data_IF_645095037624
#
_entry.id   IF_645095037624
#
_cell.length_a   1.000
_cell.length_b   1.000
_cell.length_c   1.000
_cell.angle_alpha   90.00
_cell.angle_beta   90.00
_cell.angle_gamma   90.00
#
_symmetry.space_group_name_H-M   'P 1'
#
loop_
_entity.id
_entity.type
_entity.pdbx_description
1 polymer ?
#
# COMPACT_ATOMS: atom_id res chain seq x y z
N UNK A 1 -44.29 -30.01 -9.05
CA UNK A 1 -44.19 -28.40 -8.59
C UNK A 1 -43.04 -28.12 -7.31
N UNK A 2 -41.52 -29.10 -7.25
CA UNK A 2 -40.98 -28.39 -6.30
C UNK A 2 -40.71 -26.58 -6.41
N UNK A 3 -41.27 -25.71 -5.38
CA UNK A 3 -40.85 -24.36 -5.47
C UNK A 3 -39.60 -24.64 -4.55
N UNK A 4 -38.80 -24.41 -5.49
CA UNK A 4 -37.44 -24.16 -4.81
C UNK A 4 -36.98 -22.87 -3.59
N UNK A 5 -36.92 -23.03 -2.92
CA UNK A 5 -36.63 -21.97 -1.70
C UNK A 5 -35.09 -21.47 -1.90
N UNK A 6 -35.34 -20.48 -2.70
CA UNK A 6 -33.70 -19.53 -2.80
C UNK A 6 -33.85 -19.17 -1.53
N UNK A 7 -32.50 -19.52 -1.20
CA UNK A 7 -31.63 -18.97 0.30
C UNK A 7 -31.42 -17.75 -0.33
N UNK A 8 -32.09 -16.65 0.19
CA UNK A 8 -31.33 -15.26 0.56
C UNK A 8 -29.75 -15.35 0.60
N UNK A 9 -28.49 -15.48 -0.15
CA UNK A 9 -27.27 -15.11 -0.22
C UNK A 9 -27.53 -13.97 0.78
N UNK A 10 -27.86 -12.93 1.33
CA UNK A 10 -27.64 -11.81 2.07
C UNK A 10 -27.42 -11.66 3.71
N UNK A 11 -27.25 -13.34 4.17
CA UNK A 11 -27.09 -13.16 5.59
C UNK A 11 -26.00 -13.47 5.43
N UNK A 12 -25.35 -13.91 4.73
CA UNK A 12 -23.44 -14.30 5.40
C UNK A 12 -22.47 -13.44 5.24
N UNK A 13 -22.77 -12.11 4.52
CA UNK A 13 -22.12 -11.10 4.73
C UNK A 13 -22.67 -10.04 5.58
N UNK A 14 -22.23 -9.93 7.17
CA UNK A 14 -22.59 -8.69 8.10
C UNK A 14 -21.77 -7.64 6.91
N UNK A 15 -22.33 -6.62 6.59
CA UNK A 15 -21.51 -5.30 6.41
C UNK A 15 -21.20 -4.98 7.63
N UNK A 16 -19.79 -4.74 7.19
CA UNK A 16 -19.32 -4.35 8.56
C UNK A 16 -19.64 -2.75 8.25
N UNK A 17 -20.55 -1.73 8.89
CA UNK A 17 -20.71 -0.61 8.75
C UNK A 17 -19.27 0.40 9.24
N UNK A 18 -18.54 1.15 8.46
CA UNK A 18 -17.55 1.84 8.64
C UNK A 18 -17.93 3.53 8.51
N UNK A 19 -19.45 3.67 8.65
CA UNK A 19 -20.36 4.93 9.41
C UNK A 19 -19.46 5.58 10.07
N UNK A 20 -19.08 6.30 10.11
CA UNK A 20 -18.61 7.36 11.40
C UNK A 20 -17.25 6.92 12.03
N UNK A 21 -16.84 5.82 11.27
CA UNK A 21 -14.96 4.87 11.31
C UNK A 21 -14.18 6.17 10.95
N UNK A 22 -13.12 6.37 11.87
CA UNK A 22 -12.29 6.96 11.25
C UNK A 22 -10.76 6.00 10.56
N UNK A 23 -10.41 6.07 9.52
CA UNK A 23 -9.84 5.14 8.72
C UNK A 23 -8.23 5.71 8.35
N UNK A 24 -7.51 4.83 8.98
CA UNK A 24 -5.96 5.27 9.01
C UNK A 24 -5.46 4.27 7.80
N UNK A 25 -4.94 4.50 6.29
CA UNK A 25 -4.45 4.02 5.46
C UNK A 25 -2.91 4.24 5.26
N UNK A 26 -2.43 3.50 5.34
CA UNK A 26 -0.87 2.79 5.97
C UNK A 26 -0.57 2.69 4.50
N UNK A 27 0.14 3.17 3.63
CA UNK A 27 1.04 2.66 2.20
C UNK A 27 2.23 3.30 2.64
N UNK A 28 3.29 1.71 1.98
CA UNK A 28 4.33 1.86 2.44
C UNK A 28 5.21 2.85 1.26
N UNK A 29 4.64 2.96 0.20
CA UNK A 29 4.85 4.03 -1.00
C UNK A 29 3.97 4.85 -1.99
N UNK A 30 3.74 5.72 -2.33
CA UNK A 30 3.30 6.49 -2.66
C UNK A 30 2.28 5.93 -3.49
N UNK A 31 1.89 4.92 -3.86
CA UNK A 31 0.84 4.75 -4.87
C UNK A 31 0.14 3.44 -4.01
N UNK A 32 0.52 2.74 -2.87
CA UNK A 32 -0.14 1.74 -2.69
C UNK A 32 -1.63 1.94 -1.70
N UNK A 33 -1.77 2.96 -1.16
CA UNK A 33 -2.41 3.57 -0.99
C UNK A 33 -3.93 3.65 -1.36
N UNK A 34 -3.74 3.98 -3.17
CA UNK A 34 -4.51 3.94 -4.25
C UNK A 34 -4.68 2.49 -4.59
N UNK A 35 -3.82 1.69 -5.00
CA UNK A 35 -3.51 0.49 -5.71
C UNK A 35 -4.84 -0.27 -4.76
N UNK A 36 -4.20 -0.02 -3.38
CA UNK A 36 -5.23 -1.77 -2.16
C UNK A 36 -6.34 -1.09 -1.78
N UNK A 37 -6.95 0.74 -1.96
CA UNK A 37 -7.79 1.24 -0.86
C UNK A 37 -8.55 2.79 -0.74
N UNK A 38 -8.56 2.86 -2.57
CA UNK A 38 -9.02 3.82 -3.31
C UNK A 38 -10.10 3.79 -2.61
N UNK A 39 -10.96 2.99 -3.00
CA UNK A 39 -12.59 3.36 -3.12
C UNK A 39 -13.06 3.05 -1.76
N UNK A 40 -12.72 2.63 -0.86
CA UNK A 40 -12.34 2.75 0.59
C UNK A 40 -12.53 3.94 1.63
N UNK A 41 -11.15 5.04 1.26
CA UNK A 41 -10.61 6.01 1.44
C UNK A 41 -11.75 7.39 1.30
N UNK A 42 -11.96 6.65 -0.83
CA UNK A 42 -13.08 8.23 -1.12
C UNK A 42 -14.67 8.23 -0.88
N UNK A 43 -14.89 6.69 -0.37
CA UNK A 43 -16.13 6.94 0.38
C UNK A 43 -16.18 7.52 1.27
N UNK A 44 -15.15 7.24 2.03
CA UNK A 44 -15.28 7.80 3.65
C UNK A 44 -13.95 9.21 4.12
N UNK A 45 -13.51 9.72 2.94
CA UNK A 45 -12.86 10.63 2.73
C UNK A 45 -12.83 11.82 4.11
N UNK A 46 -14.25 12.42 4.79
CA UNK A 46 -14.04 13.29 5.34
C UNK A 46 -13.47 12.44 7.08
N UNK A 47 -13.38 11.15 7.49
CA UNK A 47 -12.61 10.52 8.19
C UNK A 47 -12.01 9.95 7.97
N UNK A 48 -11.17 10.03 6.81
CA UNK A 48 -9.78 9.33 6.17
C UNK A 48 -8.59 9.82 6.92
N UNK A 49 -7.90 8.89 7.22
CA UNK A 49 -5.95 9.81 7.11
C UNK A 49 -5.29 8.89 5.61
N UNK A 50 -4.29 9.39 5.30
CA UNK A 50 -3.65 8.83 4.50
C UNK A 50 -2.14 9.01 4.88
N UNK A 51 -0.89 8.20 5.45
CA UNK A 51 0.21 7.99 5.68
C UNK A 51 1.00 7.66 4.69
N UNK A 52 1.56 8.02 4.30
CA UNK A 52 2.67 7.13 3.32
C UNK A 52 3.88 7.19 4.09
N UNK A 53 4.68 6.03 4.34
CA UNK A 53 6.27 6.12 5.17
C UNK A 53 7.41 6.01 4.27
N UNK A 54 7.44 5.79 2.68
CA UNK A 54 9.08 6.11 2.63
C UNK A 54 8.65 6.92 1.38
N UNK A 55 9.69 7.79 1.34
CA UNK A 55 9.67 8.78 0.13
C UNK A 55 9.93 8.03 -1.52
N UNK A 56 10.03 7.08 -1.67
CA UNK A 56 9.69 5.44 -2.73
C UNK A 56 10.76 6.27 -4.00
N UNK A 57 12.14 6.39 -3.20
CA UNK A 57 13.09 7.64 -4.14
C UNK A 57 14.03 6.15 -4.86
N UNK A 58 13.92 4.75 -4.31
CA UNK A 58 14.82 4.24 -4.98
C UNK A 58 14.02 3.54 -6.69
N UNK A 59 15.13 2.41 -7.03
CA UNK A 59 14.44 2.38 -8.46
C UNK A 59 14.94 3.01 -9.58
N UNK A 60 15.47 2.60 -10.73
CA UNK A 60 15.59 3.33 -11.54
C UNK A 60 15.61 3.82 -12.49
N UNK A 61 14.58 2.03 -13.25
CA UNK A 61 13.31 2.11 -14.24
C UNK A 61 12.32 3.34 -14.29
N UNK A 62 12.07 3.22 -12.62
CA UNK A 62 10.59 5.00 -12.68
C UNK A 62 11.19 6.46 -13.01
N UNK A 63 12.47 6.64 -12.97
CA UNK A 63 13.54 7.61 -12.89
C UNK A 63 13.27 7.73 -15.09
N UNK A 64 13.18 6.90 -15.09
CA UNK A 64 13.52 6.76 -16.89
C UNK A 64 12.09 7.57 -17.27
N UNK A 65 11.22 6.99 -17.02
CA UNK A 65 9.56 6.91 -16.81
C UNK A 65 9.22 8.26 -16.62
N UNK A 66 9.73 8.83 -15.92
CA UNK A 66 9.51 10.23 -14.96
C UNK A 66 9.77 11.34 -16.20
N UNK A 67 11.13 11.25 -16.27
CA UNK A 67 11.87 12.33 -16.80
C UNK A 67 12.42 12.05 -18.59
N UNK A 68 11.94 10.96 -19.06
CA UNK A 68 11.87 10.58 -20.53
C UNK A 68 13.39 10.82 -21.33
N UNK A 69 14.49 10.30 -20.25
CA UNK A 69 15.90 10.73 -20.15
C UNK A 69 16.30 9.24 -20.00
N UNK A 70 17.44 8.66 -21.07
CA UNK A 70 17.99 7.37 -21.00
C UNK A 70 19.18 8.06 -19.97
N UNK A 71 19.19 7.36 -18.76
CA UNK A 71 20.41 7.72 -17.80
C UNK A 71 21.12 6.41 -17.76
N UNK A 72 22.28 6.37 -17.92
CA UNK A 72 23.47 4.96 -18.01
C UNK A 72 23.45 4.71 -16.38
N UNK A 73 24.14 6.31 -16.08
CA UNK A 73 24.02 5.72 -14.48
C UNK A 73 23.22 6.88 -13.78
N UNK A 74 22.97 6.59 -12.79
CA UNK A 74 21.51 7.46 -12.24
C UNK A 74 22.35 8.21 -10.76
N UNK A 75 22.08 9.46 -10.87
CA UNK A 75 23.03 10.21 -9.90
C UNK A 75 22.01 10.59 -8.50
N UNK A 76 22.87 10.89 -7.38
CA UNK A 76 22.52 11.07 -6.09
C UNK A 76 21.10 12.35 -6.20
N UNK A 77 21.32 13.41 -7.18
CA UNK A 77 20.00 14.42 -7.39
C UNK A 77 19.29 13.66 -8.02
N UNK A 78 19.41 12.59 -8.96
CA UNK A 78 18.25 12.25 -9.80
C UNK A 78 17.32 11.36 -8.69
N UNK A 79 17.63 10.86 -7.93
CA UNK A 79 16.77 9.87 -6.61
C UNK A 79 16.29 10.98 -5.95
N UNK A 80 16.87 11.74 -5.75
CA UNK A 80 16.79 13.15 -4.72
C UNK A 80 15.29 14.12 -5.32
N UNK A 81 15.35 13.88 -6.59
CA UNK A 81 14.30 14.68 -7.56
C UNK A 81 12.98 13.79 -7.71
N UNK A 82 13.07 12.30 -7.77
CA UNK A 82 12.02 11.57 -7.92
C UNK A 82 11.48 11.22 -6.48
N UNK A 83 12.35 11.22 -5.45
CA UNK A 83 11.68 11.26 -4.45
C UNK A 83 10.96 12.42 -3.73
N UNK A 84 11.21 13.73 -4.15
CA UNK A 84 10.61 14.97 -4.15
C UNK A 84 9.55 14.43 -5.05
N UNK A 85 9.66 13.88 -6.35
CA UNK A 85 7.76 13.89 -6.79
C UNK A 85 7.36 12.91 -6.74
N UNK A 86 7.78 11.66 -6.08
CA UNK A 86 6.62 10.79 -5.62
C UNK A 86 5.72 11.40 -4.06
N UNK A 87 7.07 12.18 -2.93
CA UNK A 87 6.38 12.49 -2.25
C UNK A 87 5.11 13.43 -2.53
N UNK A 88 5.52 14.55 -3.73
CA UNK A 88 4.01 15.20 -4.60
C UNK A 88 3.11 14.85 -4.17
N UNK A 89 3.14 13.23 -5.22
CA UNK A 89 2.05 12.29 -5.58
C UNK A 89 1.75 11.75 -4.26
N UNK A 90 2.02 11.45 -2.79
CA UNK A 90 1.54 10.81 -1.84
C UNK A 90 0.64 11.91 -1.26
N UNK A 91 1.46 13.21 -1.12
CA UNK A 91 0.13 14.29 0.01
C UNK A 91 -0.62 14.87 -1.22
N UNK A 92 -1.16 15.00 -2.85
CA UNK A 92 -1.60 15.50 -3.70
C UNK A 92 -2.92 14.96 -4.13
N UNK A 93 -2.48 13.53 -4.80
CA UNK A 93 -3.61 11.96 -5.50
C UNK A 93 -4.71 11.70 -4.23
N UNK A 94 -4.23 11.69 -3.05
CA UNK A 94 -5.77 11.78 -2.03
C UNK A 94 -6.21 13.04 -1.83
N UNK A 95 -6.05 13.95 -2.36
CA UNK A 95 -7.19 15.45 -2.51
C UNK A 95 -8.25 14.62 -3.57
N UNK A 96 -7.59 14.46 -4.58
CA UNK A 96 -8.59 13.51 -5.66
C UNK A 96 -10.00 12.93 -5.25
N UNK A 97 -9.64 12.39 -4.05
CA UNK A 97 -10.70 11.38 -3.32
C UNK A 97 -11.33 12.45 -2.48
N UNK A 98 -11.00 13.71 -2.00
CA UNK A 98 -11.76 14.42 -1.04
C UNK A 98 -11.28 14.23 0.30
N UNK A 99 -10.14 13.36 0.50
CA UNK A 99 -9.13 13.84 1.61
C UNK A 99 -8.84 14.87 1.85
N UNK A 100 -8.68 15.54 3.28
CA UNK A 100 -8.39 17.00 3.69
C UNK A 100 -6.82 16.68 3.20
N UNK A 101 -6.02 18.21 3.04
CA UNK A 101 -4.29 17.68 3.34
C UNK A 101 -4.19 18.02 4.72
N UNK A 102 -4.54 17.99 5.97
CA UNK A 102 -4.49 17.90 7.16
C UNK A 102 -4.53 16.28 7.33
N UNK A 103 -4.99 15.50 7.21
CA UNK A 103 -4.88 14.20 7.19
C UNK A 103 -4.25 13.38 6.07
N UNK A 104 -3.42 14.25 5.47
CA UNK A 104 -2.44 13.64 4.35
C UNK A 104 -0.89 13.80 5.34
N UNK A 105 0.11 12.97 4.86
CA UNK A 105 0.94 12.92 5.78
C UNK A 105 2.05 11.63 5.15
N UNK A 106 3.29 12.54 4.98
CA UNK A 106 4.60 11.66 4.43
C UNK A 106 5.20 11.90 5.83
N UNK A 107 5.62 10.51 6.35
CA UNK A 107 6.83 10.10 7.34
C UNK A 107 8.12 10.40 6.72
N UNK A 108 8.68 10.44 5.44
CA UNK A 108 9.99 11.00 4.51
C UNK A 108 10.62 9.72 5.14
N UNK A 109 10.70 8.30 5.54
CA UNK A 109 11.78 7.46 5.51
C UNK A 109 11.96 6.53 3.50
N UNK A 110 13.29 6.14 4.42
CA UNK A 110 13.59 5.84 2.95
C UNK A 110 13.79 4.59 2.41
N UNK A 111 12.88 4.70 0.72
CA UNK A 111 12.49 3.33 0.22
C UNK A 111 14.07 2.04 0.05
N UNK A 112 13.51 0.91 0.18
CA UNK A 112 13.63 -0.25 0.47
C UNK A 112 15.26 -0.43 1.31
N UNK A 113 14.67 0.55 2.38
CA UNK A 113 15.56 0.38 4.04
C UNK A 113 15.16 0.14 5.37
N UNK A 114 13.33 -0.41 5.05
CA UNK A 114 12.87 -0.45 6.49
C UNK A 114 13.48 -2.05 6.63
N UNK A 115 13.48 -3.30 6.32
CA UNK A 115 14.26 -4.23 6.68
C UNK A 115 15.65 -4.11 7.42
N UNK A 116 16.34 -3.50 7.06
CA UNK A 116 17.25 -2.65 7.46
C UNK A 116 17.09 -2.22 8.52
N UNK A 117 16.13 -1.51 8.80
CA UNK A 117 15.89 -0.69 9.84
C UNK A 117 15.44 -1.73 11.00
N UNK A 118 14.48 -2.53 11.10
CA UNK A 118 14.12 -3.82 11.96
C UNK A 118 15.18 -4.37 11.92
N UNK A 119 16.01 -4.89 11.69
CA UNK A 119 17.02 -6.07 11.74
C UNK A 119 18.35 -4.97 12.32
N UNK A 120 18.64 -3.96 12.58
CA UNK A 120 19.33 -3.30 13.21
C UNK A 120 18.58 -2.06 14.26
N UNK A 121 17.80 -1.94 14.71
CA UNK A 121 16.82 -1.03 15.41
C UNK A 121 17.46 -0.15 15.85
N UNK A 122 18.42 0.06 16.58
CA UNK A 122 19.15 1.09 17.02
C UNK A 122 20.26 1.46 16.03
N UNK A 123 20.27 1.14 14.78
CA UNK A 123 21.15 1.85 14.06
C UNK A 123 20.39 2.97 13.35
N UNK A 124 20.87 4.02 13.34
CA UNK A 124 20.79 4.77 11.64
C UNK A 124 21.24 4.32 10.47
N UNK A 125 20.24 4.46 9.61
CA UNK A 125 20.39 3.83 8.40
C UNK A 125 20.41 4.62 7.31
N UNK A 126 21.29 5.22 6.35
CA UNK A 126 21.09 5.85 5.51
C UNK A 126 20.83 5.75 4.20
N UNK A 127 19.63 6.42 3.46
CA UNK A 127 19.22 5.88 2.28
C UNK A 127 20.97 5.56 1.17
N UNK A 128 20.88 4.01 0.55
CA UNK A 128 21.82 3.91 -0.08
C UNK A 128 22.19 4.76 -1.51
N UNK A 129 20.81 5.30 -2.10
CA UNK A 129 21.16 6.16 -3.33
C UNK A 129 21.23 7.61 -2.82
N UNK A 130 21.19 8.44 -1.73
CA UNK A 130 20.99 9.47 -0.94
C UNK A 130 22.06 10.15 -0.18
N UNK A 131 22.82 8.78 0.16
CA UNK A 131 23.96 8.70 1.20
C UNK A 131 23.78 9.57 2.42
N UNK A 132 22.23 9.82 2.97
CA UNK A 132 21.86 10.58 4.39
C UNK A 132 20.64 9.77 5.12
N UNK A 133 21.06 10.22 5.80
CA UNK A 133 20.12 9.51 7.07
C UNK A 133 18.22 10.79 7.54
N UNK A 134 18.43 11.99 7.04
CA UNK A 134 18.08 13.15 6.78
C UNK A 134 16.67 12.67 6.38
N UNK A 135 15.70 12.19 7.14
CA UNK A 135 14.18 11.98 6.67
C UNK A 135 13.32 13.32 6.60
N UNK A 136 13.98 14.25 6.98
CA UNK A 136 13.67 15.57 7.47
C UNK A 136 13.35 16.37 5.54
N UNK A 137 14.69 16.18 4.77
CA UNK A 137 14.40 16.12 3.49
C UNK A 137 13.13 16.02 2.45
N UNK A 138 11.99 15.06 3.13
CA UNK A 138 11.38 14.22 2.63
C UNK A 138 10.23 15.04 3.24
N UNK A 139 9.97 14.99 4.46
CA UNK A 139 8.76 15.73 5.71
C UNK A 139 8.33 16.89 5.10
N UNK A 140 9.41 17.69 4.39
CA UNK A 140 9.46 19.37 4.73
C UNK A 140 7.96 19.62 3.79
N UNK A 141 7.62 18.76 2.91
CA UNK A 141 6.40 18.86 1.86
C UNK A 141 5.13 18.96 2.49
N UNK A 142 4.71 17.98 3.96
CA UNK A 142 3.99 17.81 4.99
C UNK A 142 3.00 19.01 5.31
N UNK A 143 1.66 19.45 4.54
CA UNK A 143 1.02 20.31 5.38
C UNK A 143 0.20 20.04 6.87
N UNK A 144 -0.15 19.11 7.06
CA UNK A 144 -0.85 18.33 8.27
C UNK A 144 -0.15 19.06 9.57
N UNK A 145 -0.71 19.43 10.77
CA UNK A 145 -0.02 19.98 11.99
C UNK A 145 0.60 18.59 12.85
N UNK A 146 -0.32 17.44 12.14
CA UNK A 146 0.36 16.39 12.84
C UNK A 146 2.01 16.19 12.75
N UNK A 147 2.36 16.48 11.30
CA UNK A 147 3.71 16.79 10.73
C UNK A 147 4.74 17.18 11.66
N UNK A 148 4.55 18.19 12.48
CA UNK A 148 4.92 19.01 13.39
C UNK A 148 5.69 18.32 14.32
N UNK A 149 4.86 17.24 15.14
CA UNK A 149 5.15 15.51 16.20
C UNK A 149 6.00 14.41 15.61
N UNK A 150 6.26 14.85 14.20
CA UNK A 150 7.35 14.12 13.63
C UNK A 150 8.35 14.47 13.76
N UNK A 151 9.35 13.83 14.44
CA UNK A 151 10.80 13.63 15.20
C UNK A 151 11.46 12.13 14.27
N UNK A 152 12.70 11.88 14.87
CA UNK A 152 14.06 11.75 14.78
C UNK A 152 14.46 11.11 13.63
N UNK A 153 15.39 10.59 13.29
CA UNK A 153 16.03 10.01 11.87
C UNK A 153 15.68 8.62 11.67
N UNK A 154 17.03 8.21 10.59
CA UNK A 154 16.04 6.84 9.59
C UNK A 154 16.54 5.67 10.57
N UNK A 155 15.60 5.24 11.69
CA UNK A 155 16.48 3.98 12.66
C UNK A 155 14.85 3.73 12.85
N UNK A 156 14.66 2.40 13.32
CA UNK A 156 13.42 1.19 13.73
C UNK A 156 12.73 2.12 14.70
N UNK A 157 12.89 2.61 15.68
CA UNK A 157 12.40 2.88 16.81
C UNK A 157 11.90 4.46 16.15
N UNK A 158 12.91 5.29 15.64
CA UNK A 158 12.07 6.46 15.11
C UNK A 158 10.58 6.41 14.51
N UNK A 159 11.12 5.55 13.41
CA UNK A 159 9.61 5.02 12.82
C UNK A 159 8.60 4.29 13.73
N UNK A 160 8.56 3.68 14.52
CA UNK A 160 7.65 3.15 15.50
C UNK A 160 6.96 4.01 15.82
N UNK A 161 7.80 5.06 16.90
CA UNK A 161 7.56 5.87 17.55
C UNK A 161 6.99 7.06 16.65
N UNK A 162 7.08 7.72 15.16
CA UNK A 162 6.24 8.53 14.88
C UNK A 162 4.79 7.70 14.49
N UNK A 163 4.52 6.46 14.01
CA UNK A 163 3.68 5.68 13.95
C UNK A 163 2.59 5.21 15.12
N UNK A 164 3.19 5.71 16.76
CA UNK A 164 2.72 5.55 17.35
C UNK A 164 1.83 6.98 18.08
N UNK A 165 3.11 8.19 17.50
CA UNK A 165 2.37 9.47 17.30
C UNK A 165 1.30 9.86 16.38
N UNK A 166 1.17 9.22 15.02
CA UNK A 166 0.05 9.11 14.06
C UNK A 166 -0.94 8.47 14.78
N UNK A 167 -1.03 7.51 15.24
CA UNK A 167 -2.00 6.44 15.83
C UNK A 167 -2.78 7.17 17.02
N UNK A 168 -1.59 8.18 17.92
CA UNK A 168 -2.41 8.62 18.86
C UNK A 168 -3.07 9.81 18.79
N UNK A 169 -2.73 10.57 17.85
CA UNK A 169 -3.23 11.63 17.18
C UNK A 169 -4.39 11.45 16.59
N UNK A 170 -4.48 11.02 15.48
CA UNK A 170 -5.98 10.59 14.64
C UNK A 170 -6.78 10.01 15.17
N UNK A 171 -6.12 8.36 16.00
CA UNK A 171 -7.08 7.76 17.30
C UNK A 171 -7.97 6.54 15.82
N UNK A 172 -7.46 5.79 15.06
CA UNK A 172 -8.59 5.08 14.04
C UNK A 172 -9.26 4.09 14.81
N UNK A 173 -10.40 4.08 14.05
CA UNK A 173 -11.28 2.60 14.28
C UNK A 173 -10.71 1.28 13.47
N UNK A 174 -10.36 1.62 11.97
CA UNK A 174 -9.57 0.75 10.99
C UNK A 174 -8.30 1.37 10.46
N UNK A 175 -7.21 0.56 10.89
CA UNK A 175 -5.62 0.88 10.37
C UNK A 175 -5.99 0.21 8.54
N UNK A 176 -6.15 0.56 7.84
CA UNK A 176 -5.51 -0.23 6.47
C UNK A 176 -3.51 -0.24 6.41
N UNK A 177 -3.06 -1.44 6.26
CA UNK A 177 -1.89 -1.44 6.22
C UNK A 177 -1.62 -3.16 5.51
N UNK A 178 -0.42 -3.35 4.63
CA UNK A 178 -0.06 -4.67 3.95
C UNK A 178 -0.20 -5.49 4.69
N UNK A 179 -0.61 -6.94 4.16
CA UNK A 179 -0.96 -7.88 4.42
C UNK A 179 0.86 -8.53 5.02
N UNK A 180 1.79 -8.87 6.24
CA UNK A 180 2.87 -9.10 6.13
C UNK A 180 3.17 -10.52 5.98
N UNK A 181 2.15 -10.94 5.60
CA UNK A 181 2.27 -12.74 5.69
C UNK A 181 2.19 -13.19 4.22
N UNK A 182 1.52 -12.21 3.27
CA UNK A 182 1.55 -12.35 1.88
C UNK A 182 1.78 -11.73 0.66
N UNK A 183 2.33 -10.61 1.59
CA UNK A 183 2.71 -9.22 0.42
C UNK A 183 4.24 -9.90 0.49
N UNK A 184 4.78 -9.69 -0.64
CA UNK A 184 5.95 -10.26 -0.32
C UNK A 184 7.29 -8.86 -0.18
N UNK A 185 6.59 -7.88 -0.35
CA UNK A 185 7.66 -6.60 -0.53
C UNK A 185 7.60 -6.55 1.10
N UNK A 186 9.62 -6.02 1.30
CA UNK A 186 9.88 -6.39 2.81
C UNK A 186 9.67 -4.77 3.29
N UNK A 187 9.16 -3.60 2.39
CA UNK A 187 8.73 -2.46 3.24
C UNK A 187 7.35 -2.13 3.79
N UNK A 188 6.62 -3.27 3.00
CA UNK A 188 4.91 -3.30 3.02
C UNK A 188 5.15 -4.34 4.31
N UNK A 189 5.71 -5.48 4.12
CA UNK A 189 5.91 -6.00 5.74
C UNK A 189 6.31 -5.23 6.89
N UNK A 190 7.21 -4.68 6.71
CA UNK A 190 8.17 -3.81 8.03
C UNK A 190 7.05 -2.46 8.18
N UNK A 191 6.01 -1.68 7.62
CA UNK A 191 5.25 -1.03 7.25
C UNK A 191 4.06 -1.79 8.35
N UNK A 192 3.63 -2.42 8.36
CA UNK A 192 2.64 -3.21 9.08
C UNK A 192 2.94 -3.82 10.82
N UNK A 193 4.78 -4.33 10.46
CA UNK A 193 5.44 -4.80 11.89
C UNK A 193 5.23 -3.28 12.70
N UNK A 194 5.80 -2.10 12.14
CA UNK A 194 5.95 -0.61 12.93
C UNK A 194 4.49 -0.47 13.35
N UNK A 195 3.33 -0.78 12.25
CA UNK A 195 2.18 -0.37 12.77
C UNK A 195 1.82 -1.26 14.10
N UNK A 196 1.60 -2.72 14.15
CA UNK A 196 1.61 -3.28 15.14
C UNK A 196 2.58 -3.09 17.04
N UNK A 197 3.71 -2.95 16.48
CA UNK A 197 4.65 -1.88 17.51
C UNK A 197 4.24 -1.04 18.35
N UNK A 198 3.70 -0.09 17.14
CA UNK A 198 2.96 1.13 17.77
C UNK A 198 2.09 1.13 18.67
N UNK A 199 1.28 -0.11 18.00
CA UNK A 199 -0.22 -0.27 19.06
C UNK A 199 0.03 -1.03 19.62
N UNK A 200 1.00 -1.91 20.20
CA UNK A 200 1.56 -2.16 21.55
C UNK A 200 1.87 -1.50 22.19
N UNK A 201 2.85 -0.37 22.10
CA UNK A 201 3.70 0.67 22.69
C UNK A 201 2.40 1.63 23.35
N UNK A 202 1.74 1.97 22.59
CA UNK A 202 0.60 2.63 23.32
C UNK A 202 -1.13 1.61 24.39
N UNK A 203 -0.48 0.60 24.15
CA UNK A 203 -1.50 -0.54 24.83
C UNK A 203 -2.99 -0.16 23.83
N UNK A 204 -2.91 0.68 22.39
CA UNK A 204 -4.43 0.86 21.80
C UNK A 204 -4.64 -0.82 21.50
N UNK A 205 -6.19 -0.94 22.05
CA UNK A 205 -7.01 -2.02 21.92
C UNK A 205 -7.91 -1.69 20.86
N UNK A 206 -8.43 -0.95 20.66
CA UNK A 206 -9.71 -0.44 19.85
C UNK A 206 -9.53 -0.91 18.43
N UNK A 207 -10.69 -0.60 17.66
CA UNK A 207 -10.27 -1.06 16.36
C UNK A 207 -9.92 -2.47 15.33
N UNK A 208 -9.79 -1.94 14.20
CA UNK A 208 -9.41 -3.13 13.51
C UNK A 208 -8.47 -3.01 12.42
N UNK A 209 -7.41 -4.17 12.11
CA UNK A 209 -6.30 -4.05 10.67
C UNK A 209 -6.82 -4.60 9.75
N UNK A 210 -6.76 -4.10 8.97
CA UNK A 210 -7.54 -4.19 7.61
C UNK A 210 -6.31 -4.53 6.92
N UNK A 211 -5.98 -5.68 6.37
CA UNK A 211 -4.44 -6.50 5.58
C UNK A 211 -5.05 -6.72 4.31
N UNK A 212 -4.44 -5.90 3.49
CA UNK A 212 -4.15 -5.34 1.79
C UNK A 212 -3.40 -6.41 1.30
N UNK A 213 -2.81 -6.36 -0.12
CA UNK A 213 -2.00 -7.37 -0.40
C UNK A 213 -2.16 -6.57 -1.86
N UNK A 214 -0.76 -6.05 -2.35
CA UNK A 214 -0.07 -5.57 -3.78
C UNK A 214 0.98 -6.45 -4.49
N UNK A 215 1.93 -6.86 -3.70
CA UNK A 215 3.25 -7.56 -4.22
C UNK A 215 2.54 -9.00 -3.64
N UNK A 216 2.60 -9.92 -4.84
CA UNK A 216 2.37 -11.20 -4.64
C UNK A 216 3.99 -11.97 -5.30
N UNK A 217 3.89 -13.06 -4.92
CA UNK A 217 4.76 -13.99 -5.72
C UNK A 217 4.82 -14.72 -6.93
N UNK A 218 3.83 -14.24 -7.43
CA UNK A 218 4.04 -13.91 -9.07
C UNK A 218 3.21 -12.46 -9.20
N UNK A 219 3.74 -12.17 -10.75
CA UNK A 219 3.84 -11.14 -11.10
C UNK A 219 2.02 -10.84 -11.40
N UNK A 220 1.43 -12.46 -11.67
CA UNK A 220 0.15 -11.81 -12.13
C UNK A 220 -1.16 -11.81 -11.43
N UNK A 221 -0.45 -11.11 -10.10
CA UNK A 221 -1.63 -11.02 -8.93
C UNK A 221 -2.11 -8.84 -9.05
N UNK A 222 -3.44 -8.66 -9.29
CA UNK A 222 -4.14 -9.65 -9.21
C UNK A 222 -4.72 -10.32 -10.22
N UNK A 223 -5.44 -11.53 -9.84
CA UNK A 223 -5.86 -12.24 -11.53
C UNK A 223 -7.42 -11.57 -11.82
N UNK A 224 -7.58 -12.58 -12.92
CA UNK A 224 -8.81 -11.33 -13.71
C UNK A 224 -8.86 -10.57 -14.64
N UNK A 225 -9.67 -10.12 -15.10
CA UNK A 225 -10.26 -8.95 -16.02
C UNK A 225 -10.28 -7.89 -15.00
N UNK A 226 -9.67 -6.44 -16.12
CA UNK A 226 -10.25 -5.22 -15.37
C UNK A 226 -12.04 -4.69 -15.07
N UNK A 227 -11.73 -4.65 -14.37
CA UNK A 227 -13.56 -4.33 -13.73
C UNK A 227 -14.02 -5.47 -13.00
N UNK A 228 -12.96 -6.52 -13.25
CA UNK A 228 -13.82 -7.58 -12.07
C UNK A 228 -13.71 -8.08 -10.48
N UNK A 229 -14.19 -8.75 -10.19
CA UNK A 229 -14.26 -8.45 -8.81
C UNK A 229 -12.67 -8.92 -8.50
N UNK A 230 -12.21 -8.45 -7.46
CA UNK A 230 -10.61 -8.62 -6.93
C UNK A 230 -11.02 -9.96 -6.07
N UNK A 231 -10.04 -11.23 -6.61
CA UNK A 231 -10.01 -12.39 -6.20
C UNK A 231 -9.34 -12.05 -4.85
N UNK A 232 -8.97 -12.94 -3.75
CA UNK A 232 -8.68 -13.16 -2.22
C UNK A 232 -6.96 -13.38 -3.17
N UNK A 233 -6.14 -12.59 -2.44
CA UNK A 233 -4.30 -13.60 -2.71
C UNK A 233 -4.57 -15.06 -2.06
N UNK A 234 -3.76 -15.72 -3.42
CA UNK A 234 -3.68 -16.96 -2.39
C UNK A 234 -2.50 -17.14 -1.33
N UNK A 235 -2.78 -17.78 -0.43
CA UNK A 235 -1.72 -18.18 0.27
C UNK A 235 -0.92 -19.39 0.31
N UNK A 236 -0.14 -19.75 -0.55
CA UNK A 236 0.76 -20.30 -0.72
C UNK A 236 2.05 -20.66 0.08
N UNK A 237 2.15 -22.09 1.29
CA UNK A 237 3.60 -21.90 1.41
C UNK A 237 4.00 -23.08 1.08
N UNK A 238 4.74 -23.87 1.34
CA UNK A 238 5.50 -25.20 0.87
C UNK A 238 6.35 -25.45 2.39
N UNK A 239 6.73 -24.40 3.27
CA UNK A 239 7.42 -23.86 4.28
C UNK A 239 6.72 -23.74 5.41
N UNK A 240 5.77 -22.92 5.15
CA UNK A 240 4.88 -22.46 6.59
C UNK A 240 3.47 -23.07 6.60
N UNK A 241 2.68 -23.59 7.74
CA UNK A 241 2.10 -24.29 8.07
C UNK A 241 0.86 -22.67 8.02
N UNK A 242 -0.20 -23.58 7.52
CA UNK A 242 -1.73 -22.42 8.03
C UNK A 242 -1.40 -21.13 9.03
N UNK A 243 -0.52 -21.89 9.94
CA UNK A 243 -1.07 -21.24 11.75
C UNK A 243 -0.05 -19.54 11.22
N UNK A 244 0.63 -19.48 9.75
CA UNK A 244 1.44 -18.28 10.20
C UNK A 244 0.18 -17.47 9.78
N UNK A 245 -0.92 -17.66 9.10
CA UNK A 245 -1.97 -16.90 8.66
C UNK A 245 -3.09 -16.19 9.68
N UNK A 246 -3.22 -15.12 10.55
CA UNK A 246 -3.68 -15.10 11.03
C UNK A 246 -5.19 -13.82 10.54
N UNK A 247 -6.24 -14.16 10.53
CA UNK A 247 -7.37 -13.03 10.92
C UNK A 247 -8.61 -13.35 11.23
N UNK A 248 -9.97 -13.17 11.74
CA UNK A 248 -11.04 -13.37 12.10
C UNK A 248 -12.13 -13.08 10.74
N UNK A 249 -11.85 -12.51 10.03
CA UNK A 249 -13.06 -12.18 9.07
C UNK A 249 -12.17 -11.32 7.97
N UNK A 250 -12.99 -11.18 6.51
CA UNK A 250 -13.11 -10.85 5.68
C UNK A 250 -13.67 -9.64 5.36
N UNK A 251 -13.05 -8.47 4.87
CA UNK A 251 -14.15 -7.20 4.31
C UNK A 251 -14.01 -7.28 2.90
N UNK A 252 -14.97 -7.04 2.07
CA UNK A 252 -14.73 -6.87 0.85
C UNK A 252 -16.15 -5.34 0.70
N UNK A 253 -14.84 -4.28 0.12
CA UNK A 253 -15.36 -2.89 0.20
C UNK A 253 -15.88 -2.80 -1.03
N UNK A 254 -17.28 -2.92 -1.59
CA UNK A 254 -17.60 -2.52 -3.25
C UNK A 254 -17.05 -1.21 -3.83
N UNK A 255 -17.12 -1.14 -4.82
CA UNK A 255 -16.22 -0.44 -5.86
C UNK A 255 -16.72 -0.13 -6.69
N UNK A 256 -18.06 1.03 -7.02
CA UNK A 256 -18.93 1.14 -8.01
C UNK A 256 -17.72 1.84 -9.56
N UNK A 257 -18.87 1.63 -10.84
CA UNK A 257 -18.05 2.23 -11.87
C UNK A 257 -17.56 3.75 -11.98
N UNK A 258 -18.13 4.35 -11.02
CA UNK A 258 -17.74 6.09 -11.17
C UNK A 258 -16.32 5.58 -10.11
N UNK A 259 -16.46 5.35 -8.83
CA UNK A 259 -15.21 5.24 -8.06
C UNK A 259 -14.03 4.22 -8.94
N UNK A 260 -14.39 3.46 -9.85
CA UNK A 260 -13.25 2.81 -10.44
C UNK A 260 -12.71 3.49 -11.40
N UNK A 261 -13.19 4.40 -12.41
CA UNK A 261 -12.68 5.87 -12.97
C UNK A 261 -12.14 6.86 -12.13
N UNK A 262 -12.77 7.11 -10.97
CA UNK A 262 -11.79 8.12 -10.22
C UNK A 262 -10.46 7.26 -9.79
N UNK A 263 -10.33 6.08 -9.13
CA UNK A 263 -9.08 5.27 -8.94
C UNK A 263 -8.04 5.45 -9.88
N UNK A 264 -8.55 4.81 -11.11
CA UNK A 264 -8.08 5.11 -12.19
C UNK A 264 -7.03 6.55 -12.79
N UNK A 265 -7.84 7.57 -12.69
CA UNK A 265 -7.67 8.67 -12.47
C UNK A 265 -6.50 9.18 -11.36
N UNK A 266 -6.83 8.71 -10.40
CA UNK A 266 -5.56 8.77 -9.38
C UNK A 266 -4.73 8.23 -9.47
N UNK A 267 -4.67 7.05 -9.93
CA UNK A 267 -3.20 6.16 -10.84
C UNK A 267 -2.60 6.70 -11.93
N UNK A 268 -3.63 7.31 -12.73
CA UNK A 268 -2.57 8.51 -13.68
C UNK A 268 -1.92 8.85 -13.21
N UNK A 269 -2.27 10.47 -12.12
CA UNK A 269 -2.15 11.18 -11.75
C UNK A 269 -0.95 11.23 -11.27
N UNK A 270 -0.63 9.73 -10.85
CA UNK A 270 0.93 9.20 -10.60
C UNK A 270 1.86 9.07 -11.37
N UNK A 271 3.07 9.91 -11.19
CA UNK A 271 4.03 10.45 -12.51
C UNK A 271 5.19 9.03 -12.96
N UNK A 272 4.96 8.14 -12.34
CA UNK A 272 5.69 7.19 -12.52
C UNK A 272 5.35 5.28 -12.14
N UNK A 273 3.98 5.25 -12.05
CA UNK A 273 3.55 4.21 -12.19
C UNK A 273 3.25 3.41 -13.16
N UNK A 274 3.34 4.01 -14.46
CA UNK A 274 2.87 3.81 -16.03
C UNK A 274 4.01 3.31 -16.66
N UNK A 275 4.08 2.35 -17.24
CA UNK A 275 5.36 2.17 -18.32
C UNK A 275 5.11 2.92 -18.65
N UNK A 276 6.71 3.47 -19.19
CA UNK A 276 6.71 4.85 -19.92
C UNK A 276 6.20 4.99 -21.22
N UNK A 277 6.30 6.18 -21.48
CA UNK A 277 5.45 6.88 -21.94
C UNK A 277 6.06 6.82 -23.83
N UNK A 278 7.57 6.54 -23.40
CA UNK A 278 8.32 5.86 -24.82
C UNK A 278 7.57 4.96 -25.54
N UNK A 279 6.95 3.99 -24.83
CA UNK A 279 6.09 2.39 -24.79
C UNK A 279 5.17 2.74 -25.77
N UNK A 280 4.38 4.02 -25.70
CA UNK A 280 2.80 4.56 -26.43
C UNK A 280 3.66 4.80 -27.99
N UNK A 281 4.98 4.91 -28.20
CA UNK A 281 5.42 5.32 -29.11
C UNK A 281 6.14 4.01 -30.14
N UNK A 282 6.91 3.25 -28.83
CA UNK A 282 7.29 1.94 -29.51
C UNK A 282 6.08 1.25 -30.44
N UNK A 283 6.59 0.69 -31.74
CA UNK A 283 5.69 0.17 -32.62
C UNK A 283 5.40 -1.40 -31.98
N UNK A 284 6.44 -1.99 -31.35
CA UNK A 284 6.19 -3.19 -30.72
C UNK A 284 4.82 -3.01 -29.92
N UNK A 285 4.84 -1.97 -29.38
CA UNK A 285 3.41 -1.54 -28.07
C UNK A 285 2.11 -1.15 -29.38
N UNK A 286 2.10 -0.53 -30.47
CA UNK A 286 1.00 -0.19 -30.81
C UNK A 286 0.65 -1.69 -31.67
N UNK A 287 1.90 -2.81 -32.31
CA UNK A 287 1.80 -3.86 -33.02
C UNK A 287 0.82 -4.76 -31.87
N UNK A 288 1.71 -4.97 -30.83
CA UNK A 288 1.38 -5.90 -29.17
C UNK A 288 -0.51 -5.84 -29.34
N UNK A 289 -0.66 -4.27 -29.28
CA UNK A 289 -1.83 -3.35 -28.59
C UNK A 289 -3.09 -4.08 -29.81
N UNK A 290 -2.77 -3.94 -31.40
CA UNK A 290 -3.21 -4.38 -32.47
C UNK A 290 -3.58 -5.73 -32.64
N UNK A 291 -2.78 -6.79 -32.42
CA UNK A 291 -3.04 -7.76 -32.22
C UNK A 291 -3.62 -8.71 -31.35
N UNK A 292 -3.53 -7.87 -29.57
CA UNK A 292 -4.27 -8.68 -28.49
C UNK A 292 -6.09 -7.45 -29.31
N UNK A 293 -6.32 -6.67 -29.62
CA UNK A 293 -7.92 -6.47 -30.79
C UNK A 293 -8.25 -7.86 -31.79
N UNK A 294 -7.15 -8.31 -31.89
CA UNK A 294 -7.57 -9.21 -32.98
C UNK A 294 -7.35 -10.60 -32.68
N UNK A 295 -6.89 -11.10 -31.65
CA UNK A 295 -6.67 -12.49 -31.14
C UNK A 295 -7.10 -12.10 -29.12
N UNK A 296 -7.86 -12.25 -28.84
CA UNK A 296 -8.84 -12.35 -27.41
C UNK A 296 -8.14 -13.06 -26.84
N UNK A 297 -7.10 -13.92 -27.07
CA UNK A 297 -6.61 -14.86 -26.24
C UNK A 297 -4.71 -14.45 -26.08
N UNK A 298 -4.83 -13.32 -26.28
CA UNK A 298 -3.50 -12.56 -26.48
C UNK A 298 -3.57 -11.28 -25.36
N UNK A 299 -4.57 -11.52 -24.75
CA UNK A 299 -4.92 -10.57 -23.67
C UNK A 299 -4.23 -10.87 -22.11
N UNK A 300 -3.52 -11.74 -21.92
CA UNK A 300 -3.03 -12.33 -21.01
C UNK A 300 -1.67 -11.56 -20.76
N UNK A 301 -1.39 -10.99 -22.30
CA UNK A 301 0.01 -10.02 -22.07
C UNK A 301 -0.39 -8.85 -21.43
N UNK A 302 0.32 -8.50 -20.30
CA UNK A 302 0.38 -7.50 -19.22
C UNK A 302 -0.30 -6.60 -19.25
N UNK A 303 -1.47 -7.15 -18.76
CA UNK A 303 -2.30 -5.61 -17.69
C UNK A 303 -1.80 -4.95 -17.22
N UNK A 304 -1.11 -3.71 -17.43
CA UNK A 304 -0.65 -2.70 -16.84
C UNK A 304 -0.59 -2.82 -15.17
N UNK A 305 0.04 -2.90 -14.23
CA UNK A 305 -0.11 -2.53 -12.90
C UNK A 305 -1.65 -1.87 -12.43
N UNK A 306 -1.52 -0.50 -12.54
CA UNK A 306 -2.48 0.14 -12.65
C UNK A 306 -4.10 -0.29 -13.40
N UNK A 307 -4.02 -0.86 -14.29
CA UNK A 307 -5.13 -1.18 -14.38
C UNK A 307 -5.43 -3.01 -13.75
N UNK A 308 -4.58 -3.60 -13.70
CA UNK A 308 -4.83 -4.82 -12.48
C UNK A 308 -5.14 -4.79 -11.49
N UNK A 309 -5.34 -3.25 -10.89
CA UNK A 309 -6.05 -3.27 -9.45
C UNK A 309 -7.48 -2.17 -9.58
N UNK A 310 -7.92 -2.00 -10.79
CA UNK A 310 -9.12 -0.96 -11.13
C UNK A 310 -10.23 -2.35 -11.02
N UNK A 311 -10.83 -2.46 -9.98
CA UNK A 311 -11.67 -3.77 -9.64
C UNK A 311 -13.01 -3.18 -9.05
N UNK A 312 -13.99 -3.95 -9.21
CA UNK A 312 -15.53 -3.35 -8.43
C UNK A 312 -15.14 -4.41 -7.01
N UNK A 313 -14.07 -4.16 -6.17
CA UNK A 313 -14.06 -4.76 -5.02
C UNK A 313 -12.85 -4.00 -4.41
N UNK A 314 -12.57 -4.39 -3.51
CA UNK A 314 -11.32 -4.10 -2.50
C UNK A 314 -11.16 -5.10 -1.39
N UNK A 315 -10.63 -5.96 -1.09
CA UNK A 315 -9.65 -6.90 -0.57
C UNK A 315 -9.24 -6.67 0.94
N UNK A 316 -9.94 -7.10 2.00
CA UNK A 316 -9.02 -6.66 3.67
C UNK A 316 -9.50 -8.22 4.16
N UNK A 317 -8.20 -9.11 5.10
CA UNK A 317 -8.40 -9.37 5.89
C UNK A 317 -8.11 -8.88 6.99
N UNK A 318 -9.18 -9.20 7.93
CA UNK A 318 -9.72 -8.13 9.46
C UNK A 318 -9.11 -8.92 9.89
N UNK A 319 -8.04 -8.14 10.85
CA UNK A 319 -7.60 -8.52 12.11
C UNK A 319 -8.19 -7.44 13.59
N UNK A 320 -9.07 -8.09 14.72
CA UNK A 320 -8.98 -6.98 15.40
C UNK A 320 -7.43 -6.30 16.14
N UNK A 321 -7.50 -5.12 16.66
CA UNK A 321 -6.46 -4.36 17.09
C UNK A 321 -6.18 -5.35 18.32
N UNK A 322 -7.10 -5.52 19.10
CA UNK A 322 -7.01 -6.36 21.06
C UNK A 322 -6.07 -7.60 20.22
N UNK A 323 -6.13 -8.22 19.06
CA UNK A 323 -5.33 -9.30 19.01
C UNK A 323 -3.87 -9.26 19.26
N UNK A 324 -3.52 -8.37 18.82
CA UNK A 324 -1.84 -7.59 18.33
C UNK A 324 -1.31 -8.01 19.77
N UNK A 325 -1.53 -7.80 20.88
CA UNK A 325 -1.49 -7.73 22.50
C UNK A 325 -1.47 -9.19 23.13
N UNK A 326 -1.98 -10.36 21.59
CA UNK A 326 -1.58 -11.42 22.24
C UNK A 326 -0.38 -12.05 21.45
N UNK A 327 0.81 -12.85 22.73
CA UNK A 327 1.80 -12.74 21.80
C UNK A 327 2.21 -13.84 20.77
N UNK A 328 1.12 -14.76 20.83
CA UNK A 328 1.12 -16.01 19.72
C UNK A 328 0.67 -15.32 18.04
N UNK A 329 -0.49 -14.35 18.33
CA UNK A 329 -1.16 -13.61 17.62
C UNK A 329 0.46 -12.52 16.68
N UNK A 330 0.95 -11.76 17.63
CA UNK A 330 2.07 -11.14 17.28
C UNK A 330 3.54 -11.51 16.85
N UNK A 331 3.36 -13.29 17.16
CA UNK A 331 4.58 -13.51 16.37
C UNK A 331 4.06 -14.19 14.77
N UNK A 332 2.86 -14.50 15.01
CA UNK A 332 2.31 -14.90 13.46
C UNK A 332 2.63 -13.82 12.42
N UNK A 333 1.82 -12.75 13.18
CA UNK A 333 1.92 -11.26 11.90
C UNK A 333 4.03 -10.90 12.15
N UNK A 334 4.74 -10.76 12.58
CA UNK A 334 5.76 -10.74 12.35
C UNK A 334 6.87 -12.03 11.73
N UNK A 335 6.13 -13.14 11.91
CA UNK A 335 7.07 -14.23 11.22
C UNK A 335 7.59 -14.18 10.20
N UNK A 336 7.04 -13.30 9.28
CA UNK A 336 7.98 -13.22 7.91
C UNK A 336 8.66 -12.02 7.80
N UNK A 337 8.86 -11.23 8.37
CA UNK A 337 9.62 -10.25 8.74
C UNK A 337 11.02 -10.43 8.79
N UNK A 338 11.50 -11.53 9.06
CA UNK A 338 12.78 -12.23 9.24
C UNK A 338 13.33 -13.22 8.18
N UNK A 339 12.76 -13.26 7.68
CA UNK A 339 13.08 -14.44 6.30
C UNK A 339 13.23 -13.83 5.25
N UNK A 340 14.37 -13.44 4.39
CA UNK A 340 15.03 -13.15 3.11
C UNK A 340 14.15 -14.47 1.89
N UNK A 341 13.62 -13.96 1.24
CA UNK A 341 12.65 -14.86 0.46
C UNK A 341 13.59 -13.86 -1.14
N UNK A 342 14.72 -14.25 -0.83
CA UNK A 342 15.93 -13.68 -2.74
C UNK A 342 15.38 -14.78 -3.28
N UNK A 343 14.78 -13.94 -4.62
CA UNK A 343 14.77 -14.88 -5.70
C UNK A 343 15.26 -13.64 -6.93
#
# INVERSE_FOLDING_TARGET
THRGTLFPYTTLFRSMSLDDKKILVLAPHADDAELAAYGLYEKYAANAMVVTVTASEAGRFHYENLFCKQCPTETKEQYLEKGRMRVWNSLTVPLLAGVSSENILQLGFFDTTLKTLYNHPEREIPSAKLETADVGIFRRANKSVISEGLHGGSNWHDLVDNMAYVIESFRPDVIVTPSPNIDVHTDHQCTTIAAVEALRKLNYTNGSLFLYTVHYLTDDYPLGNVGAALSLPPFFSEEDSSDMLYFHSIYSHPVDKKTQNHKLLALDAMNDIRPNARNYMDWKYVLRKGLSLLYHDITSIHVDLVNRFVRSNEFFYVVPVSDVHNQETYRKIISRGGKNHLH
#
